data_IF_721125176578
#
_entry.id   IF_721125176578
#
_cell.length_a   1.000
_cell.length_b   1.000
_cell.length_c   1.000
_cell.angle_alpha   90.00
_cell.angle_beta   90.00
_cell.angle_gamma   90.00
#
_symmetry.space_group_name_H-M   'P 1'
#
loop_
_entity.id
_entity.type
_entity.pdbx_description
1 polymer ?
#
# COMPACT_ATOMS: atom_id res chain seq x y z
N UNK A 1 10.53 25.68 17.32
CA UNK A 1 9.35 25.10 17.26
C UNK A 1 8.73 25.01 15.49
N UNK A 2 9.25 25.92 14.74
CA UNK A 2 8.71 26.15 13.60
C UNK A 2 9.28 25.50 12.51
N UNK A 3 10.40 24.49 12.72
CA UNK A 3 11.11 23.54 12.17
C UNK A 3 10.47 21.95 12.39
N UNK A 4 10.24 22.09 13.61
CA UNK A 4 9.49 20.39 13.63
C UNK A 4 7.69 20.41 13.49
N UNK A 5 7.40 21.46 13.62
CA UNK A 5 5.81 21.98 12.63
C UNK A 5 5.81 21.48 11.03
N UNK A 6 7.38 22.18 10.52
CA UNK A 6 7.27 21.36 9.13
C UNK A 6 7.71 19.93 8.81
N UNK A 7 8.97 19.67 9.83
CA UNK A 7 8.93 17.88 9.13
C UNK A 7 7.65 16.89 9.67
N UNK A 8 6.70 17.48 10.81
CA UNK A 8 5.17 16.45 11.12
C UNK A 8 4.25 16.77 10.06
N UNK A 9 4.34 18.68 9.13
CA UNK A 9 3.39 18.23 7.85
C UNK A 9 4.39 17.63 6.75
N UNK A 10 5.63 17.36 6.35
CA UNK A 10 6.44 16.65 6.10
C UNK A 10 5.98 15.18 6.36
N UNK A 11 6.12 14.99 7.06
CA UNK A 11 5.75 13.08 7.79
C UNK A 11 4.08 12.70 7.12
N UNK A 12 3.06 13.79 7.64
CA UNK A 12 1.96 13.66 6.85
C UNK A 12 1.45 13.53 5.33
N UNK A 13 2.41 14.31 4.71
CA UNK A 13 2.05 14.02 2.97
C UNK A 13 3.18 13.13 3.03
N UNK A 14 4.05 12.49 3.27
CA UNK A 14 4.91 11.51 2.76
C UNK A 14 3.73 10.40 2.93
N UNK A 15 3.49 10.45 3.77
CA UNK A 15 2.37 9.14 4.90
C UNK A 15 1.14 8.70 3.64
N UNK A 16 0.30 10.14 3.81
CA UNK A 16 -0.89 9.83 2.45
C UNK A 16 0.23 9.13 0.66
N UNK A 17 1.42 10.01 0.40
CA UNK A 17 2.05 10.01 -0.74
C UNK A 17 2.34 8.58 -0.92
N UNK A 18 2.45 7.58 0.20
CA UNK A 18 2.73 6.05 0.74
C UNK A 18 1.73 5.02 0.41
N UNK A 19 0.26 5.76 0.89
CA UNK A 19 -0.66 4.93 1.03
C UNK A 19 -1.15 5.01 -0.63
N UNK A 20 -1.03 5.72 -1.36
CA UNK A 20 -1.60 6.00 -2.77
C UNK A 20 -0.64 5.33 -3.32
N UNK A 21 0.27 5.21 -3.23
CA UNK A 21 1.31 4.92 -4.02
C UNK A 21 1.44 3.00 -4.04
N UNK A 22 0.84 2.46 -2.78
CA UNK A 22 0.40 1.51 -2.52
C UNK A 22 -0.93 0.62 -2.78
N UNK A 23 -1.90 1.64 -3.05
CA UNK A 23 -3.08 1.76 -3.85
C UNK A 23 -3.00 1.45 -5.40
N UNK A 24 -2.37 2.30 -5.81
CA UNK A 24 -1.53 1.88 -7.17
C UNK A 24 -0.42 -0.06 -7.25
N UNK A 25 -0.17 -0.05 -6.87
CA UNK A 25 0.94 -1.58 -6.83
C UNK A 25 -0.90 -2.62 -6.60
N UNK A 26 -1.62 -2.09 -5.44
CA UNK A 26 -2.55 -3.13 -5.61
C UNK A 26 -3.40 -3.42 -6.65
N UNK A 27 -3.86 -2.08 -7.47
CA UNK A 27 -4.29 -2.52 -8.99
C UNK A 27 -3.50 -3.15 -9.80
N UNK A 28 -2.45 -3.05 -9.76
CA UNK A 28 -1.34 -3.27 -10.70
C UNK A 28 -0.97 -4.69 -10.64
N UNK A 29 -1.58 -5.16 -9.04
CA UNK A 29 -1.04 -6.56 -8.91
C UNK A 29 -2.43 -7.42 -8.75
N UNK A 30 -3.36 -6.88 -9.17
CA UNK A 30 -4.78 -7.41 -9.06
C UNK A 30 -4.50 -7.86 -10.65
N UNK A 31 -4.20 -7.01 -11.66
CA UNK A 31 -3.88 -7.74 -12.44
C UNK A 31 -3.10 -8.63 -13.50
N UNK A 32 -2.30 -9.08 -12.38
CA UNK A 32 -0.90 -9.63 -12.83
C UNK A 32 -1.06 -11.08 -12.16
N UNK A 33 -2.37 -11.17 -10.85
CA UNK A 33 -2.88 -12.08 -9.77
C UNK A 33 -4.10 -13.00 -10.96
N UNK A 34 -4.73 -11.78 -11.73
CA UNK A 34 -5.75 -12.38 -12.98
C UNK A 34 -4.48 -13.37 -14.12
N UNK A 35 -3.98 -12.07 -14.49
CA UNK A 35 -2.98 -12.96 -15.58
C UNK A 35 -2.71 -14.12 -15.19
N UNK A 36 -1.80 -14.49 -14.04
CA UNK A 36 -1.12 -16.00 -13.44
C UNK A 36 -2.33 -16.75 -13.43
N UNK A 37 -3.51 -16.47 -12.99
CA UNK A 37 -4.63 -17.18 -13.07
C UNK A 37 -5.08 -17.88 -14.18
N UNK A 38 -5.13 -17.07 -15.27
CA UNK A 38 -5.19 -17.17 -16.96
C UNK A 38 -4.21 -18.04 -17.36
N UNK A 39 -2.69 -17.57 -16.90
CA UNK A 39 -2.02 -19.49 -17.14
C UNK A 39 -1.96 -20.52 -16.35
N UNK A 40 -3.12 -20.47 -15.14
CA UNK A 40 -3.02 -21.60 -14.75
C UNK A 40 -1.92 -21.82 -13.25
N UNK A 41 -1.38 -20.79 -13.17
CA UNK A 41 -0.16 -21.16 -12.42
C UNK A 41 -0.62 -20.56 -10.67
N UNK A 42 -1.72 -21.53 -10.24
CA UNK A 42 -2.65 -21.31 -9.36
C UNK A 42 -1.49 -20.72 -8.03
N UNK A 43 -0.54 -21.40 -7.36
CA UNK A 43 0.44 -21.32 -6.22
C UNK A 43 1.07 -19.49 -6.51
N UNK A 44 1.04 -19.15 -7.67
CA UNK A 44 1.98 -17.75 -7.73
C UNK A 44 0.68 -16.52 -7.92
N UNK A 45 -0.69 -17.55 -7.72
CA UNK A 45 -1.92 -16.75 -7.76
C UNK A 45 -2.23 -16.05 -6.60
N UNK A 46 -2.14 -16.85 -6.05
CA UNK A 46 -1.69 -16.75 -4.68
C UNK A 46 -1.29 -15.79 -3.60
N UNK A 47 0.00 -16.64 -3.80
CA UNK A 47 1.35 -15.67 -3.39
C UNK A 47 0.93 -13.94 -3.76
N UNK A 48 0.36 -13.67 -5.21
CA UNK A 48 0.60 -11.84 -5.75
C UNK A 48 -0.80 -11.91 -4.73
N UNK A 49 -1.84 -12.84 -4.30
CA UNK A 49 -2.96 -12.17 -3.59
C UNK A 49 -2.67 -11.70 -2.40
N UNK A 50 -1.65 -12.71 -1.25
CA UNK A 50 -1.12 -12.29 -0.67
C UNK A 50 -0.46 -11.29 0.28
N UNK A 51 0.03 -10.85 -1.14
CA UNK A 51 0.86 -9.36 -1.49
C UNK A 51 0.10 -8.48 -1.24
N UNK A 52 -1.32 -8.22 -2.18
CA UNK A 52 -2.31 -7.70 -2.01
C UNK A 52 -2.83 -7.18 -0.48
N UNK A 53 -3.37 -8.38 0.15
CA UNK A 53 -3.65 -8.34 1.51
C UNK A 53 -2.73 -7.42 2.64
N UNK A 54 -1.65 -7.57 2.38
CA UNK A 54 -0.13 -7.13 2.77
C UNK A 54 -0.12 -5.68 2.96
N UNK A 55 -0.16 -5.58 1.42
CA UNK A 55 -0.84 -3.61 0.70
C UNK A 55 -1.68 -3.24 1.65
N UNK A 56 -3.00 -3.56 1.99
CA UNK A 56 -3.93 -3.07 2.62
C UNK A 56 -3.48 -3.39 4.25
N UNK A 57 -3.10 -4.19 4.84
CA UNK A 57 -2.28 -4.35 6.18
C UNK A 57 -1.60 -3.09 6.40
N UNK A 58 -1.13 -2.64 5.29
CA UNK A 58 0.40 -1.66 5.35
C UNK A 58 -0.28 -0.57 5.57
N UNK A 59 -1.50 -0.26 4.42
CA UNK A 59 -2.25 1.02 4.28
C UNK A 59 -3.17 1.26 5.76
N UNK A 60 -3.92 0.19 6.47
CA UNK A 60 -4.42 0.53 7.32
C UNK A 60 -3.43 1.17 8.57
N UNK A 61 -2.26 0.66 8.44
CA UNK A 61 -1.10 1.04 9.58
C UNK A 61 -0.54 2.35 9.31
N UNK A 62 -0.69 2.66 8.21
CA UNK A 62 -0.09 4.50 7.46
C UNK A 62 -1.38 4.94 8.21
N UNK A 63 -2.84 4.45 7.77
CA UNK A 63 -3.73 5.61 8.24
C UNK A 63 -4.13 5.80 9.34
N UNK A 64 -3.92 5.35 10.60
CA UNK A 64 -3.60 4.83 12.08
C UNK A 64 -2.36 5.80 12.59
N UNK A 65 -1.23 5.59 11.35
CA UNK A 65 -0.06 6.91 11.57
C UNK A 65 -0.42 8.05 11.67
N UNK A 66 -1.16 8.75 10.44
CA UNK A 66 -1.81 9.88 9.89
C UNK A 66 -2.96 10.56 10.86
N UNK A 67 -3.72 9.25 11.12
CA UNK A 67 -4.38 9.93 12.08
C UNK A 67 -3.85 10.23 13.59
N UNK A 68 -2.66 9.93 13.86
CA UNK A 68 -2.21 9.92 15.32
C UNK A 68 -1.32 11.36 15.08
N UNK A 69 -1.13 11.82 14.26
CA UNK A 69 0.03 13.14 13.95
C UNK A 69 -0.48 14.44 14.61
#
# INVERSE_FOLDING_TARGET
MEKKMDEKKKLSVIIDHWIEHNESHIVEYKKWAQKAKELGLSSVTGDIEEAIENLFQCNHSLQKALKGL
#
